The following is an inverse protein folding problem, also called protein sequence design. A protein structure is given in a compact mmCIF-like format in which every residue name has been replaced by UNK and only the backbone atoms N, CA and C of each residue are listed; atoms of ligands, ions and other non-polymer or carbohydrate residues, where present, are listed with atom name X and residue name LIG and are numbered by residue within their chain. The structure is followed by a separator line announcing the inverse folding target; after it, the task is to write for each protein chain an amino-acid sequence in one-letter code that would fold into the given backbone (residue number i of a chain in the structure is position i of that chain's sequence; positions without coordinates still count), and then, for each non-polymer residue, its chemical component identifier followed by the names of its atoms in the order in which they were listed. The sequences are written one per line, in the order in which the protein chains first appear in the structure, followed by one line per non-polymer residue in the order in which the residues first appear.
data_IF_667897477383
#
_entry.id   IF_667897477383
#
_cell.length_a   1.000
_cell.length_b   1.000
_cell.length_c   1.000
_cell.angle_alpha   90.00
_cell.angle_beta   90.00
_cell.angle_gamma   90.00
#
_symmetry.space_group_name_H-M   'P 1'
#
loop_
_entity.id
_entity.type
_entity.pdbx_description
1 polymer ?
#
# COMPACT_ATOMS: atom_id res chain seq x y z
N UNK A 1 19.66 -17.82 15.42
CA UNK A 1 18.12 -18.62 15.34
C UNK A 1 17.00 -17.68 14.51
N UNK A 2 16.13 -18.31 13.53
CA UNK A 2 15.56 -17.82 13.28
C UNK A 2 14.25 -17.40 14.06
N UNK A 3 14.08 -16.09 14.43
CA UNK A 3 12.71 -16.05 14.99
C UNK A 3 11.74 -15.88 14.35
N UNK A 4 11.28 -17.27 14.58
CA UNK A 4 9.80 -17.52 13.77
C UNK A 4 8.29 -17.00 14.39
N UNK A 5 8.11 -15.54 13.85
CA UNK A 5 7.13 -14.76 14.62
C UNK A 5 5.87 -15.93 13.85
N UNK A 6 4.59 -16.22 14.71
CA UNK A 6 3.65 -17.10 14.53
C UNK A 6 2.94 -16.17 13.13
N UNK A 7 2.03 -16.55 12.23
CA UNK A 7 1.27 -16.40 11.20
C UNK A 7 -0.23 -15.25 11.56
N UNK A 8 -0.28 -15.75 12.65
CA UNK A 8 -1.10 -14.79 13.44
C UNK A 8 -0.23 -14.28 14.74
N UNK A 9 0.63 -13.18 14.35
CA UNK A 9 1.21 -12.40 15.16
C UNK A 9 0.29 -10.92 15.65
N UNK A 10 -0.58 -10.47 15.27
CA UNK A 10 -2.13 -10.17 15.46
C UNK A 10 -3.23 -10.89 15.45
N UNK A 11 -3.70 -11.45 16.62
CA UNK A 11 -4.95 -12.14 16.63
C UNK A 11 -5.77 -10.73 16.43
N UNK A 12 -6.98 -11.38 15.66
CA UNK A 12 -8.37 -10.62 15.24
C UNK A 12 -8.23 -9.89 16.53
N UNK A 13 -9.33 -8.70 16.95
CA UNK A 13 -9.76 -8.02 18.08
C UNK A 13 -11.21 -7.21 17.73
N UNK A 14 -12.46 -7.75 19.15
CA UNK A 14 -13.27 -6.97 18.29
C UNK A 14 -13.73 -5.75 18.93
N UNK A 15 -12.79 -5.44 19.77
CA UNK A 15 -12.43 -3.77 20.11
C UNK A 15 -11.60 -2.99 18.88
N UNK A 16 -11.74 -2.03 18.65
CA UNK A 16 -11.17 -0.80 17.46
C UNK A 16 -9.54 -0.46 18.72
N UNK A 17 -8.66 -1.07 18.30
CA UNK A 17 -7.32 -1.20 18.80
C UNK A 17 -6.39 0.16 18.15
N UNK A 18 -6.27 1.24 18.64
CA UNK A 18 -5.68 2.70 18.37
C UNK A 18 -4.51 2.69 19.25
N UNK A 19 -3.15 2.48 18.43
CA UNK A 19 -1.97 3.37 18.67
C UNK A 19 -1.65 4.48 18.88
N UNK A 20 -1.51 5.49 19.85
CA UNK A 20 -1.24 6.74 19.47
C UNK A 20 0.30 6.70 19.47
N UNK A 21 0.94 7.73 18.52
CA UNK A 21 2.72 8.07 18.66
C UNK A 21 2.41 9.74 18.52
N UNK A 22 3.11 9.86 19.76
CA UNK A 22 3.63 11.35 19.60
C UNK A 22 4.95 11.70 18.52
N UNK A 23 5.23 12.63 17.76
CA UNK A 23 6.27 12.81 16.59
C UNK A 23 6.94 14.55 17.04
N UNK A 24 8.53 14.33 16.94
CA UNK A 24 9.14 15.39 17.59
C UNK A 24 8.86 16.13 15.80
N UNK A 25 8.42 15.79 14.82
CA UNK A 25 8.15 16.43 13.45
C UNK A 25 7.00 17.47 13.47
N UNK A 26 6.61 17.94 12.87
CA UNK A 26 4.91 18.46 12.78
C UNK A 26 4.06 17.83 11.78
N UNK A 27 4.62 16.32 11.58
CA UNK A 27 3.62 15.54 10.68
C UNK A 27 2.28 15.00 11.39
N UNK A 28 1.23 14.87 10.80
CA UNK A 28 0.18 13.88 10.90
C UNK A 28 -0.58 13.14 10.34
N UNK A 29 -0.36 11.96 10.86
CA UNK A 29 -0.61 10.63 9.75
C UNK A 29 -1.63 9.74 10.46
N UNK A 30 -2.36 9.19 9.97
CA UNK A 30 -2.72 7.98 10.38
C UNK A 30 -2.66 6.71 9.45
N UNK A 31 -1.95 5.51 10.10
CA UNK A 31 -1.87 4.39 9.64
C UNK A 31 -2.67 3.50 9.90
N UNK A 32 -3.56 2.38 9.30
CA UNK A 32 -4.09 1.49 8.97
C UNK A 32 -3.04 0.49 8.45
N UNK A 33 -2.29 -0.63 9.50
CA UNK A 33 -2.18 -1.72 9.60
C UNK A 33 -2.81 -3.18 9.32
N UNK A 34 -2.79 -3.66 8.50
CA UNK A 34 -3.43 -5.08 8.24
C UNK A 34 -2.70 -6.33 7.83
N UNK A 35 -2.40 -7.19 9.39
CA UNK A 35 -1.72 -8.31 9.29
C UNK A 35 -1.73 -9.35 8.63
N UNK A 36 -1.39 -10.19 7.87
CA UNK A 36 -1.31 -10.48 6.38
C UNK A 36 -0.69 -11.99 6.73
N UNK A 37 -1.03 -12.88 6.77
CA UNK A 37 -0.39 -14.73 6.18
C UNK A 37 0.96 -13.88 5.61
N UNK A 38 2.33 -14.79 5.19
CA UNK A 38 3.05 -14.42 3.94
C UNK A 38 2.33 -14.08 2.62
N UNK A 39 3.32 -13.21 1.82
CA UNK A 39 2.07 -12.66 0.66
C UNK A 39 3.48 -12.99 -0.29
N UNK A 40 4.60 -12.61 -0.11
CA UNK A 40 5.47 -12.92 -1.16
C UNK A 40 5.79 -14.13 -2.43
N UNK A 41 5.04 -15.74 -1.49
CA UNK A 41 4.90 -16.29 -3.03
C UNK A 41 3.82 -15.83 -4.15
N UNK A 42 3.12 -14.59 -3.67
CA UNK A 42 2.47 -14.27 -4.90
C UNK A 42 2.73 -13.11 -5.85
N UNK A 43 4.46 -13.12 -5.93
CA UNK A 43 4.92 -12.39 -6.39
C UNK A 43 4.63 -12.38 -8.26
N UNK A 44 4.20 -13.31 -8.89
CA UNK A 44 3.51 -12.98 -10.17
C UNK A 44 2.00 -12.54 -10.61
N UNK A 45 1.73 -12.36 -8.90
CA UNK A 45 -0.03 -12.17 -9.34
C UNK A 45 0.20 -10.81 -8.74
N UNK A 46 1.22 -9.71 -8.00
CA UNK A 46 0.97 -9.15 -7.12
C UNK A 46 -0.52 -8.82 -6.56
N UNK A 47 -0.97 -9.33 -5.67
CA UNK A 47 -2.17 -8.70 -5.35
C UNK A 47 -2.39 -7.40 -4.38
N UNK A 48 -0.96 -7.44 -3.39
CA UNK A 48 -1.41 -6.23 -2.51
C UNK A 48 -0.73 -5.19 -3.65
N UNK A 49 -0.24 -5.47 -4.80
CA UNK A 49 -0.04 -3.97 -5.81
C UNK A 49 -0.97 -3.69 -6.44
N UNK A 50 -1.78 -4.87 -6.77
CA UNK A 50 -3.02 -4.58 -7.27
C UNK A 50 -4.19 -3.18 -6.38
N UNK A 51 -4.11 -3.88 -5.10
CA UNK A 51 -4.79 -3.25 -4.00
C UNK A 51 -4.05 -1.55 -3.47
N UNK A 52 -2.88 -1.68 -3.80
CA UNK A 52 -2.25 -0.63 -3.50
C UNK A 52 -2.71 0.32 -4.96
N UNK A 53 -2.72 -0.13 -5.78
CA UNK A 53 -2.65 0.99 -7.30
C UNK A 53 -4.33 0.73 -7.12
N UNK A 54 -5.47 0.45 -6.56
CA UNK A 54 -6.81 0.71 -6.61
C UNK A 54 -7.03 1.84 -5.21
N UNK A 55 -6.49 1.66 -3.66
CA UNK A 55 -7.00 2.29 -2.78
C UNK A 55 -6.06 3.58 -2.62
N UNK A 56 -4.55 3.83 -3.10
CA UNK A 56 -3.88 4.62 -3.52
C UNK A 56 -3.91 5.55 -5.09
N UNK A 57 -5.00 5.32 -5.36
CA UNK A 57 -5.52 6.32 -6.51
C UNK A 57 -5.37 7.68 -6.30
N UNK A 58 -5.20 8.74 -7.19
CA UNK A 58 -5.18 10.02 -7.07
C UNK A 58 -6.32 10.78 -7.49
N UNK A 59 -7.02 9.68 -8.65
CA UNK A 59 -7.86 10.77 -9.43
C UNK A 59 -9.15 10.69 -8.90
N UNK A 60 -10.13 11.28 -10.19
CA UNK A 60 -11.73 11.61 -9.89
C UNK A 60 -12.55 10.52 -9.57
N UNK A 61 -13.13 10.67 -7.80
CA UNK A 61 -13.63 9.52 -7.41
C UNK A 61 -12.93 8.51 -6.40
N UNK A 62 -11.78 8.94 -6.47
CA UNK A 62 -10.88 8.02 -5.44
C UNK A 62 -10.97 8.35 -3.76
N UNK A 63 -10.60 7.15 -3.09
CA UNK A 63 -10.54 7.92 -1.57
C UNK A 63 -9.78 9.14 -1.43
N UNK A 64 -8.88 9.03 -2.16
CA UNK A 64 -7.86 10.74 -1.66
C UNK A 64 -8.72 11.69 -2.03
N UNK A 65 -9.10 11.55 -3.42
CA UNK A 65 -9.98 12.93 -3.95
C UNK A 65 -11.46 13.15 -2.95
N UNK A 66 -12.18 11.88 -2.39
CA UNK A 66 -13.00 12.39 -1.40
C UNK A 66 -12.36 12.83 -0.21
N UNK A 67 -11.46 12.39 0.61
CA UNK A 67 -10.51 12.98 1.61
C UNK A 67 -10.18 14.69 1.49
N UNK A 68 -10.05 14.74 0.59
CA UNK A 68 -9.21 16.26 0.14
C UNK A 68 -10.22 17.07 0.12
N UNK A 69 -11.63 16.24 -0.53
CA UNK A 69 -13.01 17.52 -0.63
C UNK A 69 -13.27 18.19 0.86
N UNK A 70 -12.88 16.59 1.54
CA UNK A 70 -13.83 17.32 3.20
C UNK A 70 -12.76 17.82 3.27
N UNK A 71 -11.75 18.12 3.43
CA UNK A 71 -10.15 18.56 4.09
C UNK A 71 -9.91 17.83 5.14
N UNK A 72 -9.74 16.06 5.23
CA UNK A 72 -8.81 15.26 5.98
C UNK A 72 -8.19 14.80 5.68
N UNK A 73 -7.87 14.80 4.53
CA UNK A 73 -6.29 14.26 4.08
C UNK A 73 -5.32 15.12 2.90
N UNK A 74 -4.39 15.09 2.96
CA UNK A 74 -3.25 15.69 2.07
C UNK A 74 -2.24 14.70 1.33
N UNK A 75 -2.52 13.25 1.44
CA UNK A 75 -1.96 12.62 0.53
C UNK A 75 -1.85 11.01 1.26
N UNK A 76 -2.45 10.51 0.44
CA UNK A 76 -2.73 9.18 0.74
C UNK A 76 -1.63 7.85 0.09
N UNK A 77 -0.91 6.70 0.38
CA UNK A 77 -0.44 5.37 -0.03
C UNK A 77 -0.80 4.44 0.39
N UNK A 78 -1.01 3.26 -0.12
CA UNK A 78 -1.15 2.17 0.43
C UNK A 78 -0.57 1.17 -0.64
N UNK A 79 -0.04 -0.14 0.32
CA UNK A 79 0.42 -1.36 -0.50
C UNK A 79 0.80 -2.10 0.74
N UNK A 80 1.56 -2.84 -0.59
CA UNK A 80 2.54 -4.22 0.32
C UNK A 80 3.24 -3.84 1.53
N UNK A 81 2.83 -4.14 3.07
CA UNK A 81 3.87 -3.52 3.93
C UNK A 81 4.71 -4.22 4.47
N UNK A 82 5.22 -4.60 6.03
CA UNK A 82 6.70 -5.21 6.20
C UNK A 82 6.03 -6.81 5.72
N UNK A 83 7.15 -7.13 5.40
CA UNK A 83 6.79 -8.85 4.96
C UNK A 83 8.09 -9.28 5.05
N UNK A 84 8.21 -10.95 5.48
CA UNK A 84 8.92 -12.00 5.45
C UNK A 84 8.42 -13.11 5.39
N UNK A 85 9.40 -14.24 6.35
CA UNK A 85 9.25 -15.59 5.42
C UNK A 85 7.89 -16.12 6.30
N UNK A 86 7.85 -14.92 7.20
CA UNK A 86 6.49 -15.44 7.87
C UNK A 86 5.32 -14.83 7.95
N UNK A 87 5.74 -14.09 7.84
CA UNK A 87 4.19 -12.89 8.14
C UNK A 87 4.42 -11.69 6.80
N UNK A 88 2.83 -11.21 6.70
CA UNK A 88 3.10 -9.79 5.91
C UNK A 88 2.23 -8.71 6.21
N UNK A 89 1.90 -7.56 6.14
CA UNK A 89 1.37 -6.44 6.16
C UNK A 89 0.65 -6.14 4.96
N UNK A 90 -0.43 -5.12 4.96
CA UNK A 90 -1.02 -4.29 4.09
C UNK A 90 -1.02 -2.59 4.87
N UNK A 91 -0.57 -1.84 4.42
CA UNK A 91 -0.54 -0.62 4.95
C UNK A 91 -1.29 0.44 4.40
N UNK A 92 -2.51 1.38 4.81
CA UNK A 92 -3.04 2.38 4.15
C UNK A 92 -2.62 3.75 5.06
N UNK A 93 -1.82 4.68 4.18
CA UNK A 93 -1.02 5.67 5.06
C UNK A 93 -1.73 6.85 4.65
N UNK A 94 -2.44 7.83 5.61
CA UNK A 94 -2.77 8.97 5.28
C UNK A 94 -2.00 9.95 5.83
N UNK A 95 -2.19 11.18 4.93
CA UNK A 95 -1.38 12.11 5.23
C UNK A 95 -2.59 13.42 5.92
N UNK A 96 -2.71 13.43 6.98
CA UNK A 96 -3.92 14.19 7.99
C UNK A 96 -3.68 15.45 7.56
N UNK A 97 -4.81 16.29 7.52
CA UNK A 97 -5.32 17.90 7.84
C UNK A 97 -5.56 17.65 9.56
N UNK A 98 -5.32 19.33 9.80
CA UNK A 98 -5.77 19.14 11.50
C UNK A 98 -6.84 18.80 11.41
N UNK A 99 -7.96 19.24 10.66
CA UNK A 99 -9.44 18.85 10.99
C UNK A 99 -9.67 17.09 10.34
N UNK A 100 -8.78 16.36 9.79
CA UNK A 100 -8.39 15.41 9.30
C UNK A 100 -8.18 14.51 11.22
N UNK A 101 -7.16 15.11 11.53
CA UNK A 101 -6.63 14.66 12.73
C UNK A 101 -7.56 14.47 13.71
N UNK A 102 -8.80 15.61 14.25
CA UNK A 102 -9.86 15.92 14.76
C UNK A 102 -10.60 14.64 14.38
N UNK A 103 -10.75 14.15 12.87
CA UNK A 103 -11.84 13.57 12.38
C UNK A 103 -11.50 12.58 12.02
N UNK A 104 -10.22 11.61 12.63
CA UNK A 104 -9.43 10.10 12.55
C UNK A 104 -10.52 8.95 12.27
N UNK A 105 -11.35 9.22 13.28
CA UNK A 105 -12.76 8.39 12.98
C UNK A 105 -13.48 8.25 11.71
N UNK A 106 -13.65 9.25 10.87
CA UNK A 106 -14.55 9.48 9.72
C UNK A 106 -13.48 9.24 9.09
N UNK A 107 -12.14 9.46 8.75
CA UNK A 107 -11.25 9.15 7.69
C UNK A 107 -11.16 7.34 7.53
N UNK A 108 -11.08 6.61 8.77
CA UNK A 108 -11.50 5.28 9.01
C UNK A 108 -12.45 4.82 8.61
N UNK A 109 -13.88 5.36 8.53
CA UNK A 109 -14.85 5.23 7.92
C UNK A 109 -15.09 5.35 5.79
N UNK A 110 -14.55 6.12 5.96
CA UNK A 110 -14.06 6.27 4.50
C UNK A 110 -13.50 5.20 3.82
N UNK A 111 -12.26 5.00 4.67
CA UNK A 111 -11.72 3.65 3.95
C UNK A 111 -11.98 3.06 3.86
N UNK A 112 -12.95 2.41 4.85
CA UNK A 112 -14.08 1.18 4.87
C UNK A 112 -14.79 0.63 3.80
N UNK A 113 -15.58 2.21 3.59
CA UNK A 113 -16.83 2.66 2.49
C UNK A 113 -16.05 2.74 1.35
N UNK A 114 -14.28 2.56 1.28
CA UNK A 114 -14.17 2.30 -0.40
C UNK A 114 -13.33 0.87 -0.44
N UNK A 115 -13.11 0.16 0.90
CA UNK A 115 -12.93 -1.26 0.52
C UNK A 115 -14.41 -2.31 0.50
N UNK A 116 -15.78 -1.60 1.14
CA UNK A 116 -17.01 -2.28 0.45
C UNK A 116 -16.83 -2.04 -0.96
N UNK A 117 -16.67 -1.17 -1.62
CA UNK A 117 -16.58 -0.75 -3.19
C UNK A 117 -16.27 -1.71 -3.55
N UNK A 118 -14.76 -1.35 -3.28
CA UNK A 118 -13.69 -3.12 -3.66
C UNK A 118 -14.37 -4.62 -3.74
N UNK A 119 -14.78 -4.73 -2.24
CA UNK A 119 -15.15 -6.04 -2.31
C UNK A 119 -16.95 -6.44 -3.11
N UNK A 120 -17.63 -5.17 -3.93
CA UNK A 120 -18.97 -5.82 -4.41
C UNK A 120 -18.53 -5.76 -6.24
N UNK A 121 -17.42 -5.27 -6.35
CA UNK A 121 -16.83 -4.97 -7.52
C UNK A 121 -15.76 -6.22 -8.14
N UNK A 122 -15.14 -6.34 -6.92
CA UNK A 122 -13.47 -7.62 -7.46
C UNK A 122 -12.54 -6.82 -8.01
N UNK A 123 -11.99 -7.40 -8.66
CA UNK A 123 -10.16 -6.84 -9.35
C UNK A 123 -11.25 -6.84 -10.64
N UNK A 124 -11.28 -5.63 -11.47
CA UNK A 124 -11.92 -5.84 -13.40
C UNK A 124 -10.59 -6.10 -13.49
N UNK A 125 -10.71 -6.86 -14.81
CA UNK A 125 -9.94 -7.19 -16.06
C UNK A 125 -8.93 -6.06 -16.46
N UNK A 126 -9.37 -5.08 -17.18
CA UNK A 126 -8.85 -4.02 -16.90
C UNK A 126 -7.71 -3.41 -16.62
N UNK A 127 -8.18 -3.21 -15.35
CA UNK A 127 -7.08 -2.61 -14.11
C UNK A 127 -5.73 -3.47 -13.98
N UNK A 128 -6.07 -5.28 -14.32
CA UNK A 128 -4.73 -6.12 -14.46
C UNK A 128 -4.47 -5.28 -15.70
N UNK A 129 -4.56 -5.30 -16.31
CA UNK A 129 -3.97 -5.31 -17.59
C UNK A 129 -3.26 -3.91 -17.62
N UNK A 130 -3.77 -3.05 -17.15
CA UNK A 130 -2.82 -1.89 -17.00
C UNK A 130 -1.82 -1.90 -16.46
N UNK A 131 -2.06 -2.95 -14.79
CA UNK A 131 -0.59 -2.37 -13.98
C UNK A 131 0.48 -3.24 -14.51
N UNK A 132 -0.04 -4.31 -15.44
CA UNK A 132 0.35 -5.18 -15.83
C UNK A 132 1.62 -4.64 -16.71
N UNK A 133 0.31 -3.86 -17.72
CA UNK A 133 1.28 -2.84 -18.86
C UNK A 133 2.53 -1.82 -18.34
N UNK A 134 1.82 -1.43 -17.41
CA UNK A 134 2.72 -0.62 -16.80
C UNK A 134 4.23 -1.26 -16.11
N UNK A 135 4.40 -2.26 -15.42
CA UNK A 135 4.91 -3.32 -15.18
C UNK A 135 6.14 -3.36 -16.18
N UNK A 136 5.38 -3.85 -17.28
CA UNK A 136 6.11 -4.44 -18.59
C UNK A 136 7.31 -3.24 -19.51
N UNK A 137 6.57 -1.87 -19.14
CA UNK A 137 7.16 -0.29 -19.75
C UNK A 137 8.31 0.00 -18.31
N UNK A 138 7.71 0.02 -17.56
CA UNK A 138 8.93 0.37 -16.14
C UNK A 138 9.83 -1.06 -16.09
N UNK A 139 9.68 -2.04 -16.60
CA UNK A 139 10.61 -3.12 -16.74
C UNK A 139 11.95 -2.60 -17.61
N UNK A 140 10.90 -2.48 -19.31
CA UNK A 140 12.16 -2.37 -19.79
C UNK A 140 12.46 -1.41 -20.07
N UNK A 141 12.32 0.13 -19.74
CA UNK A 141 12.89 1.42 -19.43
C UNK A 141 13.41 1.79 -17.87
N UNK A 142 13.86 0.64 -17.43
CA UNK A 142 14.14 0.65 -16.43
C UNK A 142 15.63 1.10 -16.45
N UNK A 143 16.95 2.13 -15.45
CA UNK A 143 17.47 2.21 -15.33
C UNK A 143 18.22 0.86 -14.54
N UNK A 144 19.54 0.75 -15.12
CA UNK A 144 20.48 -0.46 -14.72
C UNK A 144 21.24 -0.04 -13.46
N UNK A 145 20.83 -0.70 -12.23
CA UNK A 145 21.31 -0.86 -11.04
C UNK A 145 22.72 -1.16 -11.19
N UNK A 146 24.11 -0.29 -10.66
CA UNK A 146 25.45 -0.21 -11.22
C UNK A 146 26.33 -0.67 -9.83
N UNK A 147 27.46 -1.57 -10.05
CA UNK A 147 28.19 -1.63 -9.24
C UNK A 147 27.69 -2.21 -7.68
N UNK A 148 27.76 -1.94 -6.83
CA UNK A 148 27.67 -2.11 -5.03
C UNK A 148 26.56 -2.42 -4.98
N UNK A 149 25.09 -1.43 -5.84
CA UNK A 149 23.68 -1.23 -5.19
C UNK A 149 23.28 -2.87 -6.54
N UNK A 150 23.99 -2.88 -7.63
CA UNK A 150 23.58 -4.29 -7.96
C UNK A 150 23.62 -5.04 -7.49
N UNK A 151 24.48 -5.68 -6.64
CA UNK A 151 24.87 -6.38 -5.78
C UNK A 151 24.17 -6.77 -4.53
N UNK A 152 23.99 -5.86 -3.90
CA UNK A 152 22.81 -5.70 -2.81
C UNK A 152 21.21 -5.99 -3.08
N UNK A 153 21.13 -5.62 -4.38
CA UNK A 153 19.64 -5.55 -4.50
C UNK A 153 19.41 -7.13 -5.18
N UNK A 154 20.03 -7.36 -5.82
CA UNK A 154 20.14 -9.02 -6.20
C UNK A 154 20.32 -9.72 -5.19
N UNK A 155 21.28 -10.02 -4.28
CA UNK A 155 21.56 -10.93 -3.34
C UNK A 155 20.63 -10.48 -2.27
N UNK A 156 19.93 -9.89 -1.93
CA UNK A 156 18.20 -9.72 -1.62
C UNK A 156 17.33 -10.62 -1.85
N UNK A 157 17.02 -10.11 -3.65
CA UNK A 157 16.44 -10.93 -4.41
C UNK A 157 16.43 -12.51 -4.40
N UNK A 158 18.22 -12.39 -4.50
CA UNK A 158 18.05 -14.25 -4.36
C UNK A 158 17.45 -15.11 -3.35
N UNK A 159 17.58 -14.36 -2.23
CA UNK A 159 16.79 -15.39 -0.83
C UNK A 159 15.04 -15.57 -1.10
N UNK A 160 14.60 -15.18 -2.26
CA UNK A 160 12.93 -14.98 -2.19
C UNK A 160 12.51 -15.40 -3.63
N UNK A 161 13.50 -15.15 -4.77
CA UNK A 161 13.31 -15.87 -6.06
C UNK A 161 13.95 -16.91 -6.91
N UNK A 162 13.77 -17.31 -7.93
CA UNK A 162 14.29 -18.39 -8.29
C UNK A 162 15.95 -17.70 -9.10
N UNK A 163 16.78 -17.98 -9.25
CA UNK A 163 18.29 -17.38 -9.69
C UNK A 163 18.22 -17.51 -10.88
N UNK A 164 17.34 -17.79 -12.10
CA UNK A 164 17.05 -18.01 -13.71
C UNK A 164 16.03 -16.96 -13.80
N UNK A 165 15.45 -16.48 -12.75
CA UNK A 165 14.12 -15.39 -13.34
C UNK A 165 14.67 -14.15 -12.41
N UNK A 166 15.69 -14.16 -11.92
CA UNK A 166 15.69 -12.90 -10.15
C UNK A 166 15.59 -11.39 -11.22
N UNK A 167 15.51 -11.63 -12.71
CA UNK A 167 16.02 -10.32 -13.65
C UNK A 167 14.56 -9.36 -13.60
N UNK A 168 13.62 -10.91 -13.94
CA UNK A 168 12.35 -10.38 -14.19
C UNK A 168 10.74 -10.56 -13.56
N UNK A 169 11.01 -12.11 -12.60
CA UNK A 169 9.62 -12.21 -11.48
C UNK A 169 9.70 -11.07 -10.85
N UNK A 170 10.52 -10.74 -9.79
CA UNK A 170 10.10 -9.34 -9.23
C UNK A 170 9.87 -8.17 -9.67
N UNK A 171 9.71 -8.27 -11.03
CA UNK A 171 9.27 -6.51 -11.22
C UNK A 171 8.06 -6.90 -12.46
N UNK A 172 7.86 -7.72 -12.96
CA UNK A 172 6.45 -7.69 -13.92
C UNK A 172 5.57 -8.90 -13.66
N UNK A 173 4.26 -8.38 -13.71
CA UNK A 173 3.20 -9.03 -13.11
C UNK A 173 2.54 -10.05 -14.59
N UNK A 174 2.44 -11.81 -14.18
CA UNK A 174 2.19 -12.09 -15.49
C UNK A 174 1.08 -12.92 -14.80
N UNK A 175 0.54 -13.55 -14.02
CA UNK A 175 -0.58 -13.99 -13.75
C UNK A 175 -1.79 -12.97 -13.33
N UNK A 176 -2.94 -13.40 -14.21
CA UNK A 176 -4.61 -12.64 -13.50
C UNK A 176 -4.80 -13.72 -12.64
N UNK A 177 -5.19 -13.43 -11.31
CA UNK A 177 -5.16 -14.26 -9.61
C UNK A 177 -6.64 -13.21 -8.81
N UNK A 178 -7.49 -13.10 -9.63
CA UNK A 178 -9.00 -12.04 -8.81
C UNK A 178 -9.18 -13.28 -7.48
N UNK A 179 -9.08 -14.53 -7.55
CA UNK A 179 -9.42 -14.75 -6.24
C UNK A 179 -8.47 -15.00 -5.11
N UNK A 180 -7.34 -14.36 -5.48
CA UNK A 180 -6.07 -14.50 -4.20
C UNK A 180 -6.52 -12.82 -4.07
N UNK A 181 -6.62 -12.11 -4.79
CA UNK A 181 -6.60 -10.52 -4.73
C UNK A 181 -8.41 -10.43 -3.52
N UNK A 182 -9.34 -11.12 -3.61
CA UNK A 182 -10.40 -11.05 -2.92
C UNK A 182 -9.56 -11.65 -1.68
N UNK A 183 -9.57 -12.85 -1.10
CA UNK A 183 -8.93 -13.42 0.07
C UNK A 183 -8.14 -12.13 0.54
N UNK A 184 -7.19 -11.73 0.38
CA UNK A 184 -6.59 -10.71 0.61
C UNK A 184 -7.62 -9.54 1.05
N UNK A 185 -8.20 -8.88 -0.14
CA UNK A 185 -9.56 -7.78 0.53
C UNK A 185 -10.40 -8.12 1.69
N UNK A 186 -10.87 -9.40 1.59
CA UNK A 186 -11.54 -9.93 2.89
C UNK A 186 -10.76 -9.49 4.04
N UNK A 187 -9.32 -10.13 4.17
CA UNK A 187 -9.18 -9.86 5.20
C UNK A 187 -8.64 -8.28 5.59
N UNK A 188 -8.92 -7.17 5.20
CA UNK A 188 -8.43 -6.21 5.34
C UNK A 188 -10.03 -5.64 6.13
N UNK A 189 -10.32 -6.40 6.91
CA UNK A 189 -11.30 -6.06 8.56
C UNK A 189 -11.02 -4.89 9.64
N UNK A 190 -11.95 -4.13 9.96
CA UNK A 190 -11.60 -3.93 11.24
C UNK A 190 -11.61 -4.33 12.34
N UNK A 191 -11.62 -5.76 12.46
CA UNK A 191 -11.02 -6.68 13.42
C UNK A 191 -9.48 -7.19 13.32
N UNK A 192 -8.96 -7.10 12.13
CA UNK A 192 -7.74 -6.82 11.48
C UNK A 192 -7.05 -6.34 11.56
N UNK A 193 -7.37 -4.66 12.46
CA UNK A 193 -6.76 -3.61 12.21
C UNK A 193 -6.13 -2.87 12.98
N UNK A 194 -5.05 -2.44 13.13
CA UNK A 194 -4.15 -1.66 14.33
C UNK A 194 -4.31 0.05 13.32
N UNK A 195 -4.71 0.52 14.03
CA UNK A 195 -4.61 2.15 13.78
C UNK A 195 -3.62 3.05 14.42
N UNK A 196 -2.64 3.19 14.04
CA UNK A 196 -1.43 4.27 14.51
C UNK A 196 -1.66 5.77 14.14
N UNK A 197 -2.25 6.37 15.04
CA UNK A 197 -2.24 7.84 14.76
C UNK A 197 -1.01 8.76 15.34
N UNK A 198 -0.15 9.23 14.47
CA UNK A 198 1.11 10.21 14.91
C UNK A 198 0.80 11.74 14.93
N UNK A 199 1.12 12.11 15.77
CA UNK A 199 0.96 13.92 15.95
C UNK A 199 1.83 14.37 16.91
N UNK A 200 1.84 15.49 16.67
CA UNK A 200 2.92 16.43 17.90
C UNK A 200 1.34 16.36 19.40
N UNK A 201 0.47 16.51 19.27
CA UNK A 201 -0.49 17.03 20.00
C UNK A 201 -1.21 15.77 20.42
N UNK A 202 -1.01 14.70 19.98
CA UNK A 202 -1.85 13.35 20.68
C UNK A 202 -1.22 12.73 22.61
N UNK A 203 -2.26 12.40 22.81
CA UNK A 203 -2.34 12.06 24.61
C UNK A 203 -1.48 10.58 24.42
N UNK A 204 -0.09 10.34 25.28
CA UNK A 204 0.26 9.45 25.79
C UNK A 204 0.62 8.95 27.16
N UNK A 205 0.85 8.00 27.31
CA UNK A 205 0.77 7.46 28.60
C UNK A 205 1.81 6.26 29.03
N UNK A 206 3.07 5.80 27.60
CA UNK A 206 4.05 4.86 28.06
C UNK A 206 4.84 5.82 27.38
N UNK A 207 6.52 5.14 27.36
CA UNK A 207 7.96 5.63 26.39
C UNK A 207 8.60 4.35 26.07
N UNK A 208 8.54 4.35 25.52
CA UNK A 208 9.51 3.23 24.77
C UNK A 208 10.91 3.32 24.88
N UNK A 209 11.47 1.90 25.25
CA UNK A 209 13.03 2.04 25.86
C UNK A 209 14.21 2.79 25.34
N UNK A 210 13.96 2.15 24.09
CA UNK A 210 15.15 2.46 23.28
C UNK A 210 15.57 3.99 22.81
N UNK A 211 14.67 4.67 22.12
CA UNK A 211 14.20 6.15 21.24
C UNK A 211 13.42 6.91 22.06
N UNK A 212 12.82 6.42 23.20
CA UNK A 212 12.35 7.31 23.87
C UNK A 212 10.88 7.83 23.47
N UNK A 213 10.21 6.96 22.71
CA UNK A 213 9.32 7.51 21.60
C UNK A 213 7.55 7.68 22.75
N UNK A 214 6.89 8.28 23.13
CA UNK A 214 5.86 8.53 23.65
C UNK A 214 4.65 8.02 22.91
N UNK A 215 4.23 7.11 23.52
CA UNK A 215 2.88 6.51 22.72
C UNK A 215 1.97 5.96 23.69
N UNK A 216 0.87 5.60 23.46
CA UNK A 216 0.02 4.78 23.62
C UNK A 216 -1.14 3.63 23.03
N UNK A 217 -1.11 2.82 23.68
CA UNK A 217 -2.19 1.70 22.98
C UNK A 217 -3.00 1.67 23.92
N UNK A 218 -4.46 1.67 23.01
CA UNK A 218 -5.95 1.86 23.82
C UNK A 218 -6.88 0.78 22.70
N UNK A 219 -7.94 0.16 23.29
CA UNK A 219 -8.87 -0.69 22.88
C UNK A 219 -10.01 0.28 23.60
N UNK A 220 -11.28 0.63 22.11
CA UNK A 220 -12.34 1.37 22.35
C UNK A 220 -13.21 0.54 22.24
N UNK A 221 -14.64 0.98 22.39
CA UNK A 221 -15.82 -0.13 22.45
C UNK A 221 -15.87 -0.57 20.70
N UNK A 222 -16.20 -1.50 21.20
CA UNK A 222 -16.75 -2.42 19.87
C UNK A 222 -17.78 -1.99 18.68
N UNK A 223 -18.44 -0.71 19.34
CA UNK A 223 -19.53 0.07 18.63
C UNK A 223 -19.13 0.58 16.87
N UNK A 224 -17.75 1.26 17.17
CA UNK A 224 -16.98 1.77 16.44
C UNK A 224 -16.50 0.58 15.15
N UNK A 225 -15.77 -0.15 15.55
CA UNK A 225 -15.58 -1.84 14.70
C UNK A 225 -16.83 -2.33 13.54
N UNK A 226 -18.19 -2.73 14.46
CA UNK A 226 -19.31 -2.75 14.28
C UNK A 226 -20.05 -1.76 13.32
N UNK A 227 -19.84 -0.15 13.51
CA UNK A 227 -20.29 0.77 12.30
C UNK A 227 -19.35 0.69 11.38
N UNK A 228 -18.05 0.46 11.14
CA UNK A 228 -16.95 -0.06 10.11
C UNK A 228 -17.40 -0.52 9.38
N UNK A 229 -16.95 -1.98 9.44
CA UNK A 229 -18.02 -3.23 9.68
C UNK A 229 -18.97 -2.95 8.52
N UNK A 230 -19.99 -2.51 9.07
CA UNK A 230 -21.34 -2.51 8.28
C UNK A 230 -21.33 -1.09 7.54
N UNK A 231 -20.18 -0.07 6.71
CA UNK A 231 -20.77 0.36 6.16
C UNK A 231 -21.07 0.62 5.02
N UNK A 232 -21.91 1.49 5.06
CA UNK A 232 -22.74 1.42 3.36
C UNK A 232 -21.65 2.07 2.33
N UNK A 233 -21.45 1.82 1.33
CA UNK A 233 -20.96 2.40 -0.12
C UNK A 233 -21.57 3.36 -0.33
N UNK A 234 -20.56 4.96 -0.82
CA UNK A 234 -20.97 5.70 -1.08
C UNK A 234 -20.87 6.31 -2.42
N UNK A 235 -22.03 6.52 -2.84
CA UNK A 235 -22.17 7.17 -4.33
C UNK A 235 -20.68 7.93 -5.30
N UNK A 236 -20.26 8.68 -4.37
CA UNK A 236 -18.83 9.91 -4.65
C UNK A 236 -17.62 8.90 -4.42
N UNK A 237 -17.55 7.46 -4.36
CA UNK A 237 -16.27 6.75 -4.25
C UNK A 237 -16.36 5.75 -5.87
N UNK A 238 -15.84 5.86 -6.30
CA UNK A 238 -15.72 5.21 -7.86
C UNK A 238 -14.05 4.42 -8.12
N UNK A 239 -14.49 3.19 -8.77
CA UNK A 239 -13.04 3.07 -9.60
C UNK A 239 -12.36 3.70 -10.43
N UNK A 240 -11.31 3.82 -10.42
CA UNK A 240 -10.83 4.57 -11.62
C UNK A 240 -10.96 4.35 -13.27
N UNK A 241 -11.41 5.50 -13.70
CA UNK A 241 -11.68 5.02 -15.35
C UNK A 241 -10.55 4.80 -16.11
N UNK A 242 -10.50 3.94 -17.06
CA UNK A 242 -9.10 3.84 -17.94
C UNK A 242 -8.50 4.72 -18.33
N UNK A 243 -7.01 4.41 -17.81
CA UNK A 243 -5.85 5.48 -17.84
C UNK A 243 -5.58 5.96 -19.93
N UNK A 244 -5.79 6.90 -20.04
CA UNK A 244 -5.97 7.66 -21.19
C UNK A 244 -4.05 7.67 -21.71
N UNK A 245 -3.73 7.70 -20.69
CA UNK A 245 -2.04 8.10 -20.80
C UNK A 245 -0.73 7.33 -21.03
N UNK A 246 -2.04 5.49 -20.84
CA UNK A 246 -0.97 4.58 -21.17
C UNK A 246 0.18 4.84 -22.64
N UNK A 247 0.87 4.43 -22.90
CA UNK A 247 1.82 4.56 -24.48
C UNK A 247 1.29 3.56 -25.27
N UNK A 248 0.59 3.66 -26.49
CA UNK A 248 0.56 2.86 -27.58
C UNK A 248 1.95 2.29 -28.19
N UNK A 249 2.94 3.35 -28.56
CA UNK A 249 3.89 3.09 -29.48
C UNK A 249 5.17 3.54 -28.64
N UNK A 250 6.19 2.72 -28.28
CA UNK A 250 7.42 2.66 -27.73
C UNK A 250 8.86 2.95 -28.44
N UNK A 251 8.10 2.51 -29.79
CA UNK A 251 9.62 3.01 -30.89
C UNK A 251 9.75 4.02 -30.65
N UNK A 252 11.92 3.74 -30.81
CA UNK A 252 12.62 4.58 -30.86
C UNK A 252 12.86 5.42 -32.34
N UNK A 253 12.73 6.89 -32.52
CA UNK A 253 13.10 7.04 -33.85
C UNK A 253 14.18 7.20 -34.25
N UNK A 254 14.42 6.81 -35.44
CA UNK A 254 15.67 6.84 -36.32
C UNK A 254 16.45 8.19 -35.95
N UNK A 255 18.03 8.38 -35.38
CA UNK A 255 18.41 9.14 -35.38
C UNK A 255 19.04 10.17 -36.65
N UNK A 256 18.40 11.09 -37.32
CA UNK A 256 18.40 11.58 -38.20
C UNK A 256 19.92 12.82 -38.53
N UNK A 257 21.24 12.75 -38.41
CA UNK A 257 21.72 13.67 -38.29
C UNK A 257 23.46 13.21 -38.45
N UNK A 258 24.20 13.50 -38.26
CA UNK A 258 25.71 12.99 -38.03
C UNK A 258 26.66 13.05 -36.81
N UNK A 259 26.22 11.93 -36.40
CA UNK A 259 27.44 12.02 -35.78
C UNK A 259 29.00 12.15 -35.41
N UNK A 260 29.43 13.36 -34.62
CA UNK A 260 30.72 13.68 -34.82
C UNK A 260 31.39 13.19 -33.44
N UNK A 261 32.02 11.45 -33.44
CA UNK A 261 33.01 11.28 -32.81
C UNK A 261 33.94 12.27 -32.30
N UNK A 262 34.50 12.88 -31.24
CA UNK A 262 35.37 13.68 -30.89
C UNK A 262 36.25 12.31 -29.51
N UNK A 263 37.33 12.16 -29.94
CA UNK A 263 38.23 11.36 -28.67
C UNK A 263 38.60 12.23 -27.85
N UNK A 264 38.49 12.25 -26.78
CA UNK A 264 38.61 13.32 -25.49
C UNK A 264 40.30 12.22 -25.60
N UNK A 265 41.72 12.74 -25.98
CA UNK A 265 43.29 12.51 -25.38
C UNK A 265 43.60 12.50 -24.34
#
# INVERSE_FOLDING_TARGET
QEIRVSAKYMKRDPRFRLMRIKTIKDSRSLTLMFPLSRTLHYYKSQPLGMLGFLLGHEGKGSLLSLLKRENLAAGLSAGGGDSNKSFSSFDVKIQLTPKGLRNYTKVIRRVFQYLRLLRETGLPRYIYEEVKLMSEIDYKFAEKPEGTSLVNVFSTLMMYYPMRKLEVDPYIITEFKPRIFDSMLYSLTPENMLAILAARDVKTTEKEEYYGVEYSLTYSNPKWVKNWRNSKKLSALKLPEPNPFLPENLGVLPFEGTVQLTHQS
#
